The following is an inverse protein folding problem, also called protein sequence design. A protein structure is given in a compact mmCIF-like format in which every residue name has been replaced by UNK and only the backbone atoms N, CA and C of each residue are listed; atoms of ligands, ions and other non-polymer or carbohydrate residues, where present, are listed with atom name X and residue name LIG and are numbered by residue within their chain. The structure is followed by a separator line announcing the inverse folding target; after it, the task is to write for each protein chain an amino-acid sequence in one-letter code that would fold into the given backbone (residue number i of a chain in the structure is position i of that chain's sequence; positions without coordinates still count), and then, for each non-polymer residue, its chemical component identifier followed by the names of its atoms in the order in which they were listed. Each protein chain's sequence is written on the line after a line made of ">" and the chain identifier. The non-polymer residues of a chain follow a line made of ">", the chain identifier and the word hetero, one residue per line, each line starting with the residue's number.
data_IF_093834431128
#
_entry.id   IF_093834431128
#
_cell.length_a   1.000
_cell.length_b   1.000
_cell.length_c   1.000
_cell.angle_alpha   90.00
_cell.angle_beta   90.00
_cell.angle_gamma   90.00
#
_symmetry.space_group_name_H-M   'P 1'
#
loop_
_entity.id
_entity.type
_entity.pdbx_description
1 polymer ?
#
# COMPACT_ATOMS: atom_id res chain seq x y z
N UNK A 1 3.96 24.37 21.03
CA UNK A 1 2.94 24.15 21.06
C UNK A 1 2.88 24.36 22.79
N UNK A 2 1.86 24.70 23.57
CA UNK A 2 1.59 25.09 24.54
C UNK A 2 1.41 23.45 25.31
N UNK A 3 2.63 22.91 26.19
CA UNK A 3 2.35 21.81 26.81
C UNK A 3 2.85 22.25 28.86
N UNK A 4 2.35 20.84 29.21
CA UNK A 4 2.60 21.50 30.90
C UNK A 4 4.20 20.22 30.70
N UNK A 5 4.73 20.95 31.40
CA UNK A 5 6.35 20.48 31.87
C UNK A 5 6.03 19.71 33.26
N UNK A 6 6.61 18.77 33.70
CA UNK A 6 7.12 18.70 35.28
C UNK A 6 8.31 19.38 35.60
N UNK A 7 8.95 20.61 34.94
CA UNK A 7 10.17 20.95 35.43
C UNK A 7 10.44 22.50 34.86
N UNK A 8 10.97 23.49 35.41
CA UNK A 8 10.61 24.55 35.20
C UNK A 8 11.13 25.12 33.37
N UNK A 9 10.61 25.34 32.72
CA UNK A 9 11.26 25.53 31.46
C UNK A 9 11.74 26.48 30.86
N UNK A 10 11.09 27.36 31.71
CA UNK A 10 11.81 29.45 31.35
C UNK A 10 13.42 29.20 32.17
N UNK A 11 13.93 28.34 33.06
CA UNK A 11 15.66 28.33 32.99
C UNK A 11 16.26 27.76 31.77
N UNK A 12 17.22 29.03 31.66
CA UNK A 12 18.56 28.30 30.90
C UNK A 12 19.26 27.33 31.47
N UNK A 13 19.75 25.62 30.82
CA UNK A 13 19.55 26.02 29.49
C UNK A 13 18.50 25.13 29.20
N UNK A 14 17.12 24.86 29.97
CA UNK A 14 16.05 23.93 29.78
C UNK A 14 15.41 24.21 28.46
N UNK A 15 15.13 25.40 28.51
CA UNK A 15 14.14 26.20 27.84
C UNK A 15 14.77 26.21 26.01
N UNK A 16 16.24 26.12 25.86
CA UNK A 16 16.26 25.81 24.28
C UNK A 16 16.38 24.40 24.35
N UNK A 17 16.63 23.31 24.89
CA UNK A 17 16.87 21.95 24.97
C UNK A 17 14.89 21.70 24.47
N UNK A 18 14.21 22.61 25.48
CA UNK A 18 12.47 21.86 25.30
C UNK A 18 12.19 22.25 23.80
N UNK A 19 12.46 23.78 23.64
CA UNK A 19 12.43 24.21 22.24
C UNK A 19 12.82 23.43 21.11
N UNK A 20 14.29 23.34 21.18
CA UNK A 20 15.00 22.11 20.40
C UNK A 20 13.94 20.86 19.89
N UNK A 21 13.62 20.18 21.21
CA UNK A 21 12.93 19.16 21.17
C UNK A 21 11.88 18.83 20.83
N UNK A 22 11.19 20.38 20.91
CA UNK A 22 9.44 20.39 20.17
C UNK A 22 9.64 20.50 18.58
N UNK A 23 10.88 21.10 18.31
CA UNK A 23 10.64 21.26 16.98
C UNK A 23 11.23 20.12 16.15
N UNK A 24 12.23 19.20 16.74
CA UNK A 24 12.17 17.89 16.22
C UNK A 24 10.64 16.77 16.27
N UNK A 25 10.55 16.81 17.07
CA UNK A 25 9.23 16.44 17.37
C UNK A 25 8.25 16.72 16.27
N UNK A 26 7.84 17.92 16.07
CA UNK A 26 6.91 18.84 15.21
C UNK A 26 7.66 18.19 13.70
N UNK A 27 8.70 18.01 13.42
CA UNK A 27 9.15 17.49 11.94
C UNK A 27 9.03 16.31 11.79
N UNK A 28 9.05 15.63 12.72
CA UNK A 28 9.11 14.17 12.97
C UNK A 28 7.56 13.70 12.89
N UNK A 29 6.98 14.60 13.42
CA UNK A 29 5.00 14.07 13.31
C UNK A 29 4.89 14.15 11.70
N UNK A 30 5.25 15.57 11.14
CA UNK A 30 5.16 16.03 10.02
C UNK A 30 5.51 14.94 8.73
N UNK A 31 6.43 14.24 9.15
CA UNK A 31 7.59 13.37 7.89
C UNK A 31 6.50 11.99 8.46
N UNK A 32 6.07 11.69 9.27
CA UNK A 32 5.56 10.73 9.89
C UNK A 32 3.80 10.30 9.04
N UNK A 33 3.39 11.78 9.44
CA UNK A 33 2.26 12.00 8.56
C UNK A 33 2.26 11.51 6.84
N UNK A 34 3.30 12.39 6.53
CA UNK A 34 3.18 12.69 5.12
C UNK A 34 3.42 11.24 4.74
N UNK A 35 3.98 10.85 5.05
CA UNK A 35 4.98 9.31 4.82
C UNK A 35 4.20 8.40 4.84
N UNK A 36 3.14 7.79 5.96
CA UNK A 36 1.54 7.54 6.43
C UNK A 36 0.52 7.62 4.82
N UNK A 37 0.38 8.66 4.15
CA UNK A 37 -0.84 9.41 3.22
C UNK A 37 0.08 8.86 1.98
N UNK A 38 1.39 8.61 1.97
CA UNK A 38 2.15 8.69 0.57
C UNK A 38 2.10 7.31 0.44
N UNK A 39 2.46 6.56 1.22
CA UNK A 39 2.79 5.03 1.12
C UNK A 39 1.42 4.28 0.95
N UNK A 40 0.14 5.07 1.19
CA UNK A 40 -1.45 4.32 1.46
C UNK A 40 -1.55 4.69 0.15
N UNK A 41 -1.19 6.04 -0.75
CA UNK A 41 -1.53 6.25 -1.87
C UNK A 41 -0.27 5.01 -3.02
N UNK A 42 0.75 5.01 -2.56
CA UNK A 42 1.45 4.34 -3.24
C UNK A 42 0.45 2.66 -3.29
N UNK A 43 0.16 2.20 -2.30
CA UNK A 43 -0.22 0.95 -2.37
C UNK A 43 -1.85 0.22 -3.24
N UNK A 44 -2.36 1.55 -2.54
CA UNK A 44 -3.83 2.05 -3.54
C UNK A 44 -3.30 2.05 -5.27
N UNK A 45 -2.30 2.54 -5.34
CA UNK A 45 -1.86 2.50 -6.96
C UNK A 45 -1.31 1.39 -7.66
N UNK A 46 -0.81 0.67 -6.58
CA UNK A 46 -0.05 -0.53 -7.09
C UNK A 46 -1.17 -1.65 -7.58
N UNK A 47 -2.09 -1.75 -6.24
CA UNK A 47 -3.01 -2.42 -6.38
C UNK A 47 -3.97 -2.49 -7.96
N UNK A 48 -4.30 -1.14 -7.99
CA UNK A 48 -5.30 -0.82 -9.09
C UNK A 48 -3.96 -1.30 -10.41
N UNK A 49 -3.23 -1.05 -10.15
CA UNK A 49 -1.96 -1.83 -11.55
C UNK A 49 -2.22 -2.99 -11.61
N UNK A 50 -2.24 -3.87 -10.87
CA UNK A 50 -1.95 -5.00 -10.13
C UNK A 50 -3.52 -5.67 -10.70
N UNK A 51 -4.18 -5.23 -10.49
CA UNK A 51 -5.61 -5.38 -11.47
C UNK A 51 -6.13 -4.70 -12.73
N UNK A 52 -5.33 -4.18 -13.48
CA UNK A 52 -5.15 -3.58 -14.54
C UNK A 52 -4.33 -4.72 -15.20
N UNK A 53 -3.02 -4.85 -14.54
CA UNK A 53 -2.22 -6.21 -14.92
C UNK A 53 -3.20 -7.40 -15.58
N UNK A 54 -4.04 -7.88 -13.83
CA UNK A 54 -4.54 -9.28 -13.79
C UNK A 54 -6.07 -8.91 -15.22
N UNK A 55 -6.49 -8.16 -15.27
CA UNK A 55 -7.55 -7.95 -16.32
C UNK A 55 -7.24 -7.92 -17.55
N UNK A 56 -5.91 -7.24 -18.22
CA UNK A 56 -5.23 -7.55 -19.08
C UNK A 56 -4.88 -8.93 -19.69
N UNK A 57 -4.34 -10.09 -19.07
CA UNK A 57 -3.94 -11.18 -18.60
C UNK A 57 -5.34 -12.20 -18.98
N UNK A 58 -6.40 -12.01 -18.06
CA UNK A 58 -7.64 -12.29 -18.58
C UNK A 58 -8.49 -12.40 -19.49
N UNK A 59 -8.32 -11.10 -20.20
CA UNK A 59 -9.14 -11.02 -21.21
C UNK A 59 -8.18 -11.56 -22.67
N UNK A 60 -6.90 -11.36 -22.46
CA UNK A 60 -6.11 -12.50 -23.42
C UNK A 60 -6.28 -14.19 -23.21
N UNK A 61 -6.79 -14.47 -22.32
CA UNK A 61 -6.74 -15.84 -21.79
C UNK A 61 -8.21 -16.18 -22.92
N UNK A 62 -9.06 -15.54 -22.40
CA UNK A 62 -10.30 -15.61 -23.10
C UNK A 62 -10.39 -15.54 -24.76
N UNK A 63 -9.60 -13.97 -24.71
CA UNK A 63 -9.11 -14.88 -26.30
C UNK A 63 -8.42 -15.47 -27.30
N UNK A 64 -7.78 -16.45 -26.07
CA UNK A 64 -6.37 -17.19 -26.53
C UNK A 64 -7.71 -18.36 -26.92
N UNK A 65 -8.04 -18.92 -28.29
CA UNK A 65 -9.07 -20.10 -29.00
C UNK A 65 -7.83 -21.44 -28.26
N UNK A 66 -6.82 -21.30 -28.02
CA UNK A 66 -6.24 -22.56 -27.77
C UNK A 66 -6.47 -22.54 -26.27
N UNK A 67 -6.90 -21.55 -25.23
CA UNK A 67 -7.04 -22.08 -24.03
C UNK A 67 -8.60 -22.49 -23.56
N UNK A 68 -9.51 -22.18 -24.88
CA UNK A 68 -10.90 -22.87 -25.30
C UNK A 68 -10.69 -23.98 -25.88
N UNK A 69 -9.92 -24.38 -26.72
CA UNK A 69 -9.69 -25.44 -27.54
C UNK A 69 -9.28 -26.68 -26.65
N UNK A 70 -8.28 -26.16 -25.74
CA UNK A 70 -7.51 -27.08 -24.87
C UNK A 70 -8.65 -27.44 -23.40
N UNK A 71 -9.36 -26.50 -23.05
CA UNK A 71 -10.52 -27.18 -22.59
C UNK A 71 -11.89 -27.97 -23.02
N UNK A 72 -11.92 -27.45 -24.32
CA UNK A 72 -13.07 -28.31 -24.87
C UNK A 72 -12.48 -30.01 -25.13
N UNK A 73 -11.45 -30.15 -25.46
CA UNK A 73 -10.65 -31.23 -25.91
C UNK A 73 -11.05 -32.51 -24.43
N UNK A 74 -10.79 -31.88 -23.33
CA UNK A 74 -10.48 -32.29 -22.03
C UNK A 74 -11.69 -32.45 -21.33
N UNK A 75 -12.30 -31.64 -21.53
CA UNK A 75 -14.56 -32.05 -20.85
C UNK A 75 -14.62 -33.23 -21.98
N UNK A 76 -14.43 -33.08 -23.15
CA UNK A 76 -14.99 -33.97 -24.22
C UNK A 76 -14.41 -35.40 -23.52
N UNK A 77 -12.99 -35.77 -23.61
CA UNK A 77 -12.09 -36.86 -23.25
C UNK A 77 -12.53 -37.61 -21.56
N UNK A 78 -13.11 -36.29 -21.00
CA UNK A 78 -13.48 -36.79 -19.56
C UNK A 78 -15.03 -37.42 -19.44
N UNK A 79 -15.85 -36.38 -20.30
CA UNK A 79 -17.50 -37.32 -20.57
C UNK A 79 -16.91 -38.96 -21.16
N UNK A 80 -16.24 -39.00 -22.38
CA UNK A 80 -16.06 -40.34 -23.22
C UNK A 80 -15.71 -41.24 -21.78
N UNK A 81 -14.95 -40.70 -21.18
CA UNK A 81 -13.96 -41.38 -19.97
C UNK A 81 -15.11 -42.38 -19.15
N UNK A 82 -16.39 -41.51 -18.81
CA UNK A 82 -16.61 -41.40 -17.36
C UNK A 82 -18.04 -42.22 -18.31
N UNK A 83 -18.49 -42.27 -19.72
CA UNK A 83 -19.34 -43.44 -20.23
C UNK A 83 -18.65 -44.99 -20.51
#
# INVERSE_FOLDING_TARGET
>A
LQTYYCYDTDKSPQFELTYLTQVIGMFLAIIIYISIDSFLGLVIFHICGQLENFRRRLVNLDANHEFKEALSYNIETHVRLIR
#
